data_IF_534609120794
#
_entry.id   IF_534609120794
#
_cell.length_a   1.000
_cell.length_b   1.000
_cell.length_c   1.000
_cell.angle_alpha   90.00
_cell.angle_beta   90.00
_cell.angle_gamma   90.00
#
_symmetry.space_group_name_H-M   'P 1'
#
loop_
_entity.id
_entity.type
_entity.pdbx_description
1 polymer ?
#
# COMPACT_ATOMS: atom_id res chain seq x y z
N UNK A 1 -7.07 26.87 3.51
CA UNK A 1 -6.60 25.66 4.37
C UNK A 1 -6.81 24.19 3.91
N UNK A 2 -5.42 23.90 3.96
CA UNK A 2 -6.07 22.43 3.25
C UNK A 2 -6.45 21.87 4.52
N UNK A 3 -7.76 20.80 4.39
CA UNK A 3 -7.77 19.83 5.26
C UNK A 3 -6.83 18.49 5.24
N UNK A 4 -6.43 18.05 7.00
CA UNK A 4 -5.64 16.81 6.50
C UNK A 4 -6.49 15.51 6.84
N UNK A 5 -6.30 14.77 6.22
CA UNK A 5 -6.74 13.37 5.92
C UNK A 5 -5.84 12.33 6.99
N UNK A 6 -6.60 11.56 7.69
CA UNK A 6 -6.12 10.22 8.74
C UNK A 6 -5.41 9.48 7.82
N UNK A 7 -4.37 8.89 7.84
CA UNK A 7 -4.08 7.62 7.12
C UNK A 7 -4.05 6.47 8.15
N UNK A 8 -4.57 5.18 7.96
CA UNK A 8 -5.05 4.17 9.00
C UNK A 8 -4.33 3.04 7.80
N UNK A 9 -3.06 2.23 8.43
CA UNK A 9 -2.51 1.40 8.39
C UNK A 9 -3.20 0.05 8.49
N UNK A 10 -4.46 -0.56 7.75
CA UNK A 10 -5.03 -1.66 8.02
C UNK A 10 -4.07 -2.86 8.76
N UNK A 11 -4.93 -3.79 9.30
CA UNK A 11 -4.19 -4.78 9.95
C UNK A 11 -3.52 -5.83 9.42
N UNK A 12 -3.93 -5.94 7.97
CA UNK A 12 -3.66 -7.54 6.54
C UNK A 12 -2.49 -6.36 6.09
N UNK A 13 -2.70 -4.96 6.21
CA UNK A 13 -1.34 -4.16 4.94
C UNK A 13 -0.23 -4.44 5.97
N UNK A 14 -0.33 -4.03 7.38
CA UNK A 14 0.49 -3.59 8.48
C UNK A 14 0.96 -5.46 8.51
N UNK A 15 0.13 -6.49 8.76
CA UNK A 15 1.05 -7.86 8.49
C UNK A 15 1.94 -8.34 7.24
N UNK A 16 1.77 -7.34 5.87
CA UNK A 16 2.36 -7.53 4.61
C UNK A 16 3.51 -6.58 4.76
N UNK A 17 3.57 -5.56 5.61
CA UNK A 17 4.61 -4.99 5.80
C UNK A 17 5.74 -5.89 6.64
N UNK A 18 5.36 -6.36 7.99
CA UNK A 18 6.40 -7.38 8.60
C UNK A 18 6.39 -8.24 7.85
N UNK A 19 6.06 -9.14 7.13
CA UNK A 19 6.43 -10.05 6.07
C UNK A 19 7.52 -9.54 4.79
N UNK A 20 7.30 -8.62 4.55
CA UNK A 20 8.59 -7.52 3.78
C UNK A 20 9.35 -7.48 4.49
N UNK A 21 9.60 -7.10 6.04
CA UNK A 21 10.90 -6.73 6.72
C UNK A 21 11.13 -8.41 7.23
N UNK A 22 10.56 -8.95 7.55
CA UNK A 22 10.93 -10.22 7.73
C UNK A 22 12.39 -11.14 6.10
N UNK A 23 11.81 -11.06 4.99
CA UNK A 23 12.30 -11.44 4.42
C UNK A 23 13.55 -10.29 3.79
N UNK A 24 13.13 -9.42 3.82
CA UNK A 24 14.58 -8.24 3.83
C UNK A 24 15.70 -8.43 4.62
N UNK A 25 15.11 -8.25 6.01
CA UNK A 25 15.84 -9.13 7.09
C UNK A 25 17.05 -10.56 7.01
N UNK A 26 16.34 -11.48 6.52
CA UNK A 26 17.04 -12.62 6.06
C UNK A 26 17.84 -12.62 4.83
N UNK A 27 17.48 -11.64 3.94
CA UNK A 27 18.23 -11.52 2.50
C UNK A 27 19.02 -10.57 2.59
N UNK A 28 18.93 -9.47 3.60
CA UNK A 28 19.90 -8.68 3.64
C UNK A 28 20.31 -7.95 5.15
N UNK A 29 19.51 -7.60 5.92
CA UNK A 29 19.83 -7.03 7.30
C UNK A 29 18.67 -6.40 8.18
N UNK A 30 19.06 -6.74 9.17
CA UNK A 30 17.72 -5.65 10.41
C UNK A 30 17.78 -4.53 9.75
N UNK A 31 18.50 -3.78 9.44
CA UNK A 31 18.73 -2.50 9.40
C UNK A 31 18.42 -1.87 7.93
N UNK A 32 18.80 -2.96 6.83
CA UNK A 32 17.45 -2.55 5.37
C UNK A 32 16.24 -2.44 5.65
N UNK A 33 16.10 -3.60 6.57
CA UNK A 33 14.67 -4.15 6.88
C UNK A 33 13.59 -2.61 7.34
N UNK A 34 14.61 -2.37 8.77
CA UNK A 34 13.96 -1.18 9.39
C UNK A 34 13.73 0.25 8.65
N UNK A 35 14.73 0.69 7.81
CA UNK A 35 14.95 1.60 6.87
C UNK A 35 14.31 1.13 5.81
N UNK A 36 13.86 0.35 5.36
CA UNK A 36 12.43 -0.18 4.25
C UNK A 36 10.98 0.25 4.69
N UNK A 37 11.28 -0.19 6.54
CA UNK A 37 9.81 0.33 6.80
C UNK A 37 9.31 1.73 6.93
N UNK A 38 10.79 2.32 7.51
CA UNK A 38 10.24 3.89 8.02
C UNK A 38 10.25 4.87 6.13
N UNK A 39 10.47 3.80 5.41
CA UNK A 39 10.48 4.55 3.87
C UNK A 39 9.20 4.34 3.60
N UNK A 40 8.41 3.10 3.89
CA UNK A 40 6.93 2.62 3.28
C UNK A 40 6.09 3.55 4.07
N UNK A 41 6.25 3.48 5.51
CA UNK A 41 5.77 4.40 6.47
C UNK A 41 5.54 6.05 5.53
N UNK A 42 6.55 6.79 5.14
CA UNK A 42 6.42 7.88 4.86
C UNK A 42 6.06 7.85 3.51
N UNK A 43 6.39 6.91 2.74
CA UNK A 43 5.27 7.03 1.67
C UNK A 43 3.67 7.13 1.86
N UNK A 44 3.26 6.48 2.66
CA UNK A 44 1.99 6.67 3.39
C UNK A 44 1.66 7.87 3.64
N UNK A 45 2.55 8.55 4.49
CA UNK A 45 1.94 9.45 5.14
C UNK A 45 1.64 10.60 4.35
N UNK A 46 2.41 10.49 3.39
CA UNK A 46 1.72 11.39 2.42
C UNK A 46 0.95 12.17 1.75
N UNK A 47 -0.14 10.80 2.04
CA UNK A 47 -1.76 10.44 2.10
C UNK A 47 -2.24 11.62 2.66
N UNK A 48 -1.94 12.08 3.73
CA UNK A 48 -2.12 13.24 4.69
C UNK A 48 -2.74 14.40 4.27
N UNK A 49 -2.14 15.12 3.09
CA UNK A 49 -2.49 15.98 2.53
C UNK A 49 -2.88 15.78 1.08
N UNK A 50 -2.20 14.36 0.27
CA UNK A 50 -2.17 14.60 -0.87
C UNK A 50 -2.82 13.15 -1.61
N UNK A 51 -4.26 12.60 -0.80
CA UNK A 51 -4.52 11.53 -0.80
C UNK A 51 -5.41 10.89 -2.33
N UNK A 52 -5.14 12.09 -3.23
CA UNK A 52 -5.64 11.66 -4.44
C UNK A 52 -4.30 11.60 -5.79
N UNK A 53 -2.94 11.46 -5.43
CA UNK A 53 -1.69 11.63 -5.94
C UNK A 53 -1.53 10.03 -6.49
N UNK A 54 -2.22 9.59 -5.91
CA UNK A 54 -1.86 7.71 -6.63
C UNK A 54 -3.01 7.65 -7.90
N UNK A 55 -3.06 6.39 -8.84
CA UNK A 55 -3.09 5.85 -9.74
C UNK A 55 -3.96 5.03 -9.50
N UNK A 56 -5.46 4.71 -10.28
CA UNK A 56 -5.87 2.95 -9.94
C UNK A 56 -4.87 2.28 -10.61
N UNK A 57 -5.38 1.51 -9.62
CA UNK A 57 -4.43 0.03 -10.28
C UNK A 57 -4.73 -0.41 -12.01
N UNK A 58 -4.22 -0.94 -12.63
CA UNK A 58 -4.94 -1.37 -13.84
C UNK A 58 -5.70 -2.67 -13.81
N UNK A 59 -5.00 -3.73 -12.92
CA UNK A 59 -5.70 -4.95 -12.52
C UNK A 59 -7.16 -4.36 -11.75
N UNK A 60 -7.39 -3.49 -10.98
CA UNK A 60 -8.70 -3.48 -10.83
C UNK A 60 -9.80 -2.46 -11.63
N UNK A 61 -9.06 -1.85 -12.44
CA UNK A 61 -9.45 -0.92 -13.78
C UNK A 61 -10.02 -2.01 -14.84
N UNK A 62 -9.61 -2.76 -15.21
CA UNK A 62 -10.44 -3.97 -16.04
C UNK A 62 -11.09 -4.79 -15.66
N UNK A 63 -11.41 -4.36 -13.96
CA UNK A 63 -12.47 -4.81 -13.58
C UNK A 63 -14.13 -4.26 -13.46
N UNK A 64 -13.51 -2.58 -13.48
CA UNK A 64 -14.65 -1.64 -13.39
C UNK A 64 -14.31 -0.97 -12.04
N UNK A 65 -13.50 -1.64 -11.46
CA UNK A 65 -13.32 -0.88 -9.84
C UNK A 65 -12.19 -0.07 -9.95
N UNK A 66 -12.87 1.27 -9.69
CA UNK A 66 -12.35 2.30 -9.82
C UNK A 66 -11.75 3.10 -8.05
N UNK A 67 -12.50 2.47 -6.98
CA UNK A 67 -12.19 2.97 -5.79
C UNK A 67 -11.32 3.13 -4.97
N UNK A 68 -10.32 2.34 -5.77
CA UNK A 68 -8.75 1.86 -5.36
C UNK A 68 -8.08 2.80 -6.03
N UNK A 69 -6.57 3.60 -5.34
CA UNK A 69 -5.46 3.88 -5.82
C UNK A 69 -4.24 3.79 -5.30
N UNK A 70 -2.99 3.66 -6.25
CA UNK A 70 -1.72 3.13 -5.76
C UNK A 70 -1.25 3.84 -5.90
N UNK A 71 0.18 3.86 -4.92
CA UNK A 71 1.71 4.45 -5.03
C UNK A 71 2.79 3.62 -4.83
N UNK A 72 3.53 4.13 -5.98
CA UNK A 72 4.47 2.70 -6.01
C UNK A 72 5.85 3.69 -5.24
N UNK A 73 6.78 2.39 -4.07
CA UNK A 73 8.10 3.02 -3.97
C UNK A 73 9.09 1.41 -4.13
N UNK A 74 10.01 1.99 -4.98
CA UNK A 74 10.57 1.09 -5.55
C UNK A 74 9.90 0.26 -6.23
N UNK A 75 10.13 -1.32 -5.58
CA UNK A 75 9.25 -2.27 -6.09
C UNK A 75 8.18 -2.16 -5.70
N UNK A 76 7.88 -1.56 -4.58
CA UNK A 76 6.77 -1.94 -3.37
C UNK A 76 5.18 -0.80 -4.28
N UNK A 77 4.18 -2.09 -4.00
CA UNK A 77 3.14 -1.26 -4.57
C UNK A 77 1.89 -1.50 -2.87
N UNK A 78 1.93 0.55 -2.48
CA UNK A 78 0.91 0.35 -1.66
C UNK A 78 -0.98 0.74 -2.31
N UNK A 79 -1.88 -0.10 -2.12
CA UNK A 79 -2.60 0.13 -2.63
C UNK A 79 -3.97 0.44 -0.93
N UNK A 80 -4.55 1.74 -1.52
CA UNK A 80 -5.19 2.78 -0.49
C UNK A 80 -6.85 2.70 -1.07
N UNK A 81 -7.61 3.01 -0.21
CA UNK A 81 -8.91 3.80 -0.67
C UNK A 81 -9.44 4.70 0.30
N UNK A 82 -9.81 6.09 -0.40
CA UNK A 82 -10.02 7.37 0.27
C UNK A 82 -11.52 7.01 0.49
N UNK A 83 -12.04 7.24 2.00
CA UNK A 83 -13.69 7.59 2.31
C UNK A 83 -13.67 8.48 3.39
N UNK A 84 -14.52 9.58 2.63
CA UNK A 84 -15.02 10.95 3.51
C UNK A 84 -13.01 11.38 3.94
N UNK A 85 -13.04 11.90 4.91
CA UNK A 85 -11.83 12.26 5.79
C UNK A 85 -10.24 11.35 5.67
N UNK A 86 -10.86 10.10 5.72
CA UNK A 86 -9.60 8.55 6.21
C UNK A 86 -9.27 8.10 4.85
N UNK A 87 -7.64 7.74 4.89
CA UNK A 87 -7.40 6.85 4.10
C UNK A 87 -7.15 5.77 4.84
N UNK A 88 -7.68 4.50 3.80
CA UNK A 88 -7.41 3.25 4.35
C UNK A 88 -6.38 2.28 3.35
N UNK A 89 -4.81 2.19 4.03
CA UNK A 89 -4.33 1.48 2.95
C UNK A 89 -4.47 -0.38 3.66
N UNK A 90 -4.79 -0.87 2.31
CA UNK A 90 -5.12 -1.94 2.21
C UNK A 90 -4.13 -3.45 1.75
N UNK A 91 -3.25 -2.97 1.18
CA UNK A 91 -2.18 -3.66 0.91
C UNK A 91 -1.14 -3.07 0.68
N UNK A 92 0.05 -3.71 0.69
CA UNK A 92 1.16 -3.37 0.70
C UNK A 92 1.96 -5.03 0.29
N UNK A 93 2.68 -4.39 -1.00
CA UNK A 93 3.43 -5.78 -1.77
C UNK A 93 4.26 -5.35 -2.47
N UNK A 94 5.17 -6.42 -3.10
CA UNK A 94 6.42 -6.56 -4.26
C UNK A 94 5.47 -6.26 -5.35
N UNK A 95 5.29 -5.15 -6.65
CA UNK A 95 4.78 -5.35 -7.22
C UNK A 95 5.31 -6.05 -8.79
N UNK A 96 5.94 -7.42 -8.51
CA UNK A 96 6.49 -7.94 -9.30
C UNK A 96 5.63 -9.56 -8.98
N UNK A 97 4.81 -9.61 -7.56
CA UNK A 97 4.27 -10.46 -7.53
C UNK A 97 3.20 -10.44 -8.72
N UNK A 98 2.04 -11.25 -8.63
CA UNK A 98 0.66 -11.45 -9.52
C UNK A 98 0.05 -10.74 -8.83
N UNK A 99 -0.21 -9.69 -8.98
CA UNK A 99 -0.83 -8.56 -8.07
C UNK A 99 -1.85 -8.45 -8.89
N UNK A 100 -2.83 -9.25 -10.07
CA UNK A 100 -4.39 -9.64 -10.13
C UNK A 100 -4.27 -10.53 -9.38
N UNK A 101 -4.12 -11.78 -9.20
CA UNK A 101 -4.34 -12.84 -8.43
C UNK A 101 -4.68 -12.03 -7.16
N UNK A 102 -3.37 -11.51 -6.47
CA UNK A 102 -3.37 -10.91 -4.93
C UNK A 102 -4.65 -9.96 -5.23
N UNK A 103 -4.75 -8.60 -5.20
CA UNK A 103 -5.74 -7.85 -5.31
C UNK A 103 -7.18 -8.22 -5.59
N UNK A 104 -7.74 -9.40 -6.36
CA UNK A 104 -8.82 -9.89 -6.52
C UNK A 104 -8.92 -11.02 -4.96
N UNK A 105 -8.23 -11.49 -4.55
CA UNK A 105 -8.18 -12.19 -3.22
C UNK A 105 -8.02 -11.61 -2.20
N UNK A 106 -7.59 -10.16 -1.97
CA UNK A 106 -7.52 -9.30 -0.80
C UNK A 106 -8.81 -8.45 -0.72
N UNK A 107 -9.11 -7.74 -2.27
CA UNK A 107 -9.79 -7.04 -1.86
C UNK A 107 -11.48 -7.58 -2.36
N UNK A 108 -11.41 -8.46 -2.81
CA UNK A 108 -12.53 -8.94 -3.82
C UNK A 108 -13.16 -10.20 -2.51
N UNK A 109 -12.15 -10.70 -1.93
CA UNK A 109 -12.69 -12.04 -1.76
C UNK A 109 -12.93 -13.12 -2.48
N UNK A 110 -12.02 -13.14 -3.35
CA UNK A 110 -11.89 -14.94 -3.91
C UNK A 110 -10.75 -15.33 -3.76
#
# INVERSE_FOLDING_TARGET
MTANFTVYILKSAEQDMLEIAEDVARRASEFTAESLLNELLDCASTLEHFPDRGSIPSELAQLGIREFRQLVFQSYRLIYRVTGGSVFVHVIADGRRDMQQLLERRLLGQ
#
